data_IF_636080204625
#
_entry.id   IF_636080204625
#
_cell.length_a   1.000
_cell.length_b   1.000
_cell.length_c   1.000
_cell.angle_alpha   90.00
_cell.angle_beta   90.00
_cell.angle_gamma   90.00
#
_symmetry.space_group_name_H-M   'P 1'
#
loop_
_entity.id
_entity.type
_entity.pdbx_description
1 polymer ?
#
# COMPACT_ATOMS: atom_id res chain seq x y z
N UNK A 1 5.49 -16.68 61.46
CA UNK A 1 6.35 -17.31 60.24
C UNK A 1 5.81 -17.86 59.33
N UNK A 2 5.07 -18.79 59.65
CA UNK A 2 4.80 -20.36 58.42
C UNK A 2 3.99 -19.71 57.65
N UNK A 3 2.90 -19.42 58.10
CA UNK A 3 1.44 -18.86 57.14
C UNK A 3 2.07 -18.20 55.79
N UNK A 4 3.08 -17.05 56.18
CA UNK A 4 3.22 -16.19 54.72
C UNK A 4 4.59 -17.07 53.81
N UNK A 5 4.49 -18.26 53.72
CA UNK A 5 5.65 -19.27 52.95
C UNK A 5 4.70 -20.01 52.08
N UNK A 6 3.88 -19.88 52.72
CA UNK A 6 2.54 -20.92 51.72
C UNK A 6 1.43 -19.79 50.79
N UNK A 7 1.51 -18.90 51.05
CA UNK A 7 0.89 -17.63 50.46
C UNK A 7 1.88 -17.71 48.98
N UNK A 8 3.07 -17.22 49.06
CA UNK A 8 4.28 -17.17 47.90
C UNK A 8 4.40 -18.28 46.78
N UNK A 9 4.03 -19.29 47.61
CA UNK A 9 4.01 -20.91 46.49
C UNK A 9 2.75 -20.97 45.98
N UNK A 10 1.81 -20.24 46.49
CA UNK A 10 0.17 -20.53 45.76
C UNK A 10 0.24 -19.66 44.56
N UNK A 11 0.74 -18.08 44.40
CA UNK A 11 1.37 -17.42 43.44
C UNK A 11 1.89 -18.33 42.65
N UNK A 12 2.75 -19.02 42.58
CA UNK A 12 3.95 -19.27 41.36
C UNK A 12 3.18 -20.51 40.67
N UNK A 13 1.94 -21.25 41.05
CA UNK A 13 1.48 -22.06 40.06
C UNK A 13 0.31 -21.87 39.74
N UNK A 14 0.13 -20.55 39.85
CA UNK A 14 -1.02 -20.03 38.98
C UNK A 14 -0.77 -19.56 37.00
N UNK A 15 0.78 -19.66 37.12
CA UNK A 15 1.22 -18.75 35.91
C UNK A 15 1.38 -19.74 34.98
N UNK A 16 1.11 -21.07 34.62
CA UNK A 16 1.53 -22.07 33.61
C UNK A 16 0.43 -22.56 32.85
N UNK A 17 -1.00 -21.91 32.75
CA UNK A 17 -2.00 -22.51 31.78
C UNK A 17 -2.77 -21.47 31.25
N UNK A 18 -1.98 -20.38 30.79
CA UNK A 18 -2.48 -19.04 30.24
C UNK A 18 -1.62 -18.81 28.46
N UNK A 19 -1.57 -19.95 27.98
CA UNK A 19 -0.47 -19.49 26.70
C UNK A 19 -1.46 -18.69 25.15
N UNK A 20 -2.75 -18.59 25.73
CA UNK A 20 -2.97 -17.59 24.52
C UNK A 20 -3.10 -16.28 24.52
N UNK A 21 -3.75 -15.58 26.05
CA UNK A 21 -3.88 -13.89 25.74
C UNK A 21 -2.68 -13.46 26.07
N UNK A 22 -1.56 -13.73 26.53
CA UNK A 22 -0.09 -12.98 27.12
C UNK A 22 0.41 -12.43 25.93
N UNK A 23 0.30 -13.59 24.75
CA UNK A 23 1.31 -13.04 23.70
C UNK A 23 0.49 -12.10 23.06
N UNK A 24 -0.67 -11.67 22.83
CA UNK A 24 -1.41 -10.81 22.33
C UNK A 24 -1.11 -9.44 22.85
N UNK A 25 -0.51 -9.60 24.44
CA UNK A 25 -0.20 -8.55 25.16
C UNK A 25 0.97 -7.95 25.08
N UNK A 26 1.63 -9.03 25.18
CA UNK A 26 3.58 -8.62 24.94
C UNK A 26 3.65 -8.11 23.26
N UNK A 27 2.77 -8.93 22.36
CA UNK A 27 2.85 -7.84 21.22
C UNK A 27 2.70 -6.72 20.85
N UNK A 28 1.11 -5.95 22.05
CA UNK A 28 0.78 -4.95 21.73
C UNK A 28 1.56 -3.83 22.26
N UNK A 29 2.16 -4.54 23.42
CA UNK A 29 3.35 -3.69 24.55
C UNK A 29 4.31 -3.64 23.73
N UNK A 30 4.90 -4.33 22.87
CA UNK A 30 6.12 -4.16 22.28
C UNK A 30 5.84 -2.83 20.50
N UNK A 31 4.28 -3.36 20.39
CA UNK A 31 3.99 -2.06 19.27
C UNK A 31 4.10 -0.94 19.66
N UNK A 32 3.79 -0.63 20.81
CA UNK A 32 4.11 0.54 21.53
C UNK A 32 5.54 1.34 21.56
N UNK A 33 6.41 0.43 22.01
CA UNK A 33 7.64 1.18 22.18
C UNK A 33 8.79 0.87 20.71
N UNK A 34 8.57 0.14 19.96
CA UNK A 34 9.07 -0.09 18.85
C UNK A 34 8.90 0.37 17.66
N UNK A 35 10.26 1.49 17.06
CA UNK A 35 10.00 1.89 15.83
C UNK A 35 9.32 3.35 15.66
N UNK A 36 9.50 4.21 17.01
CA UNK A 36 9.16 5.68 16.89
C UNK A 36 10.47 6.44 16.91
N UNK A 37 11.94 5.85 16.79
CA UNK A 37 12.76 6.89 16.41
C UNK A 37 13.12 6.98 14.87
N UNK A 38 13.48 7.71 13.80
CA UNK A 38 13.66 7.74 12.42
C UNK A 38 14.78 7.32 12.05
N UNK A 39 15.94 7.45 13.20
CA UNK A 39 17.37 7.32 12.69
C UNK A 39 17.02 5.97 13.29
N UNK A 40 17.17 5.00 13.63
CA UNK A 40 17.10 3.55 14.10
C UNK A 40 17.94 2.46 12.72
N UNK A 41 18.49 2.09 12.54
CA UNK A 41 18.99 1.41 11.55
C UNK A 41 18.25 0.40 11.06
N UNK A 42 18.04 -0.20 10.02
CA UNK A 42 17.41 -1.39 9.30
C UNK A 42 18.23 -2.34 10.35
N UNK A 43 17.35 -3.26 10.25
CA UNK A 43 17.22 -4.24 11.16
C UNK A 43 18.52 -5.44 10.32
N UNK A 44 19.97 -6.17 10.87
CA UNK A 44 20.61 -7.14 10.11
C UNK A 44 19.41 -8.27 9.31
N UNK A 45 19.94 -8.53 8.40
CA UNK A 45 19.23 -9.97 7.69
C UNK A 45 19.63 -11.11 8.11
N UNK A 46 18.38 -11.48 8.58
CA UNK A 46 18.56 -12.66 9.32
C UNK A 46 18.76 -13.91 8.22
N UNK A 47 19.62 -14.76 8.69
CA UNK A 47 19.51 -16.17 7.59
C UNK A 47 18.99 -16.92 8.13
N UNK A 48 18.61 -17.77 7.19
CA UNK A 48 17.46 -19.29 7.35
C UNK A 48 18.11 -19.28 5.87
N UNK A 49 17.57 -20.99 6.47
CA UNK A 49 17.27 -22.05 5.12
C UNK A 49 16.84 -21.97 3.91
N UNK A 50 16.96 -21.47 2.81
CA UNK A 50 16.26 -20.99 1.93
C UNK A 50 15.82 -22.32 1.66
N UNK A 51 14.21 -22.25 1.28
CA UNK A 51 13.17 -23.34 0.79
C UNK A 51 13.08 -23.18 -0.72
N UNK A 52 13.26 -21.81 -0.85
CA UNK A 52 12.39 -21.57 -2.56
C UNK A 52 13.35 -20.12 -3.18
N UNK A 53 14.09 -20.25 -4.21
CA UNK A 53 15.15 -19.65 -5.06
C UNK A 53 14.04 -18.64 -6.42
N UNK A 54 13.77 -17.45 -5.43
CA UNK A 54 12.72 -16.60 -6.32
C UNK A 54 13.87 -15.85 -7.27
N UNK A 55 13.22 -16.00 -8.99
CA UNK A 55 14.47 -16.05 -10.11
C UNK A 55 14.17 -14.08 -10.99
N UNK A 56 14.43 -13.39 -11.29
CA UNK A 56 14.42 -12.36 -12.00
C UNK A 56 13.78 -12.87 -13.33
N UNK A 57 13.00 -13.12 -14.17
CA UNK A 57 12.67 -13.58 -15.42
C UNK A 57 13.17 -12.78 -16.63
N UNK A 58 12.94 -11.20 -16.11
CA UNK A 58 13.26 -10.48 -17.11
C UNK A 58 13.41 -8.77 -15.88
N UNK A 59 14.58 -8.06 -16.76
CA UNK A 59 14.19 -6.53 -16.08
C UNK A 59 14.43 -5.21 -17.60
N UNK A 60 13.66 -4.48 -16.83
CA UNK A 60 14.16 -2.99 -17.93
C UNK A 60 14.19 -2.18 -17.20
N UNK A 61 14.49 -0.87 -17.64
CA UNK A 61 15.21 0.16 -17.06
C UNK A 61 14.43 1.32 -17.15
N UNK A 62 14.26 2.19 -16.63
CA UNK A 62 13.32 3.61 -16.77
C UNK A 62 14.60 4.39 -16.31
N UNK A 63 14.10 5.66 -16.23
CA UNK A 63 14.84 6.21 -15.11
C UNK A 63 14.45 6.64 -13.79
N UNK A 64 15.47 7.18 -13.04
CA UNK A 64 14.76 7.37 -11.42
C UNK A 64 13.62 7.99 -10.84
N UNK A 65 12.89 7.31 -9.98
CA UNK A 65 11.46 7.98 -9.71
C UNK A 65 11.83 8.93 -8.78
N UNK A 66 12.84 9.48 -7.91
CA UNK A 66 13.06 10.58 -7.28
C UNK A 66 12.49 10.23 -6.14
N UNK A 67 11.69 11.06 -5.57
CA UNK A 67 10.79 10.59 -4.03
C UNK A 67 9.65 10.36 -4.67
N UNK A 68 8.91 10.13 -5.75
CA UNK A 68 8.05 9.97 -6.09
C UNK A 68 7.24 8.39 -6.06
N UNK A 69 6.67 8.22 -5.63
CA UNK A 69 5.81 6.92 -5.77
C UNK A 69 5.14 6.27 -7.76
N UNK A 70 6.27 5.14 -7.92
CA UNK A 70 4.97 4.92 -9.50
C UNK A 70 5.63 3.26 -9.07
N UNK A 71 4.50 2.64 -9.43
CA UNK A 71 3.96 1.46 -9.30
C UNK A 71 3.75 0.50 -11.31
N UNK A 72 3.72 -0.44 -11.85
CA UNK A 72 3.45 -0.72 -12.94
C UNK A 72 1.50 -0.88 -13.19
N UNK A 73 1.19 -0.66 -14.15
CA UNK A 73 0.32 -1.43 -14.34
C UNK A 73 -0.16 -2.52 -15.66
N UNK A 74 -1.07 -2.91 -15.52
CA UNK A 74 -0.86 -4.45 -15.99
C UNK A 74 -2.12 -4.52 -17.10
N UNK A 75 -2.36 -4.63 -18.28
CA UNK A 75 -3.65 -4.78 -18.71
C UNK A 75 -3.08 -6.23 -19.75
N UNK A 76 -4.11 -7.05 -19.78
CA UNK A 76 -3.84 -7.97 -20.32
C UNK A 76 -2.37 -9.35 -20.40
N UNK A 77 -1.81 -9.08 -21.71
CA UNK A 77 -0.03 -9.55 -21.75
C UNK A 77 1.07 -8.14 -22.02
N UNK A 78 0.18 -6.84 -21.31
CA UNK A 78 1.29 -5.62 -21.42
C UNK A 78 1.19 -5.19 -19.79
N UNK A 79 2.71 -4.59 -19.70
CA UNK A 79 3.02 -4.11 -18.49
C UNK A 79 3.25 -2.54 -19.30
N UNK A 80 2.69 -1.74 -17.99
CA UNK A 80 2.90 0.00 -18.62
C UNK A 80 3.59 0.90 -17.40
N UNK A 81 4.91 1.03 -17.19
CA UNK A 81 5.56 2.04 -16.02
C UNK A 81 6.04 2.96 -16.54
N UNK A 82 6.03 3.97 -15.86
CA UNK A 82 6.77 5.65 -15.64
C UNK A 82 7.85 6.07 -14.89
N UNK A 83 8.34 6.84 -14.99
CA UNK A 83 9.24 7.52 -14.33
C UNK A 83 9.56 8.78 -14.06
N UNK A 84 9.86 9.78 -13.18
CA UNK A 84 9.77 11.10 -12.73
C UNK A 84 10.11 11.88 -14.01
N UNK A 85 11.54 11.52 -14.86
CA UNK A 85 12.06 12.27 -15.59
C UNK A 85 10.80 12.12 -17.23
N UNK A 86 9.66 12.08 -17.19
CA UNK A 86 8.73 11.74 -18.07
C UNK A 86 8.65 10.78 -18.86
N UNK A 87 9.32 9.87 -18.37
CA UNK A 87 9.25 8.34 -19.26
C UNK A 87 7.96 7.37 -19.28
N UNK A 88 7.38 7.04 -20.35
CA UNK A 88 6.31 5.93 -20.10
C UNK A 88 6.66 4.90 -21.15
N UNK A 89 6.32 4.13 -20.69
CA UNK A 89 7.00 2.72 -21.66
C UNK A 89 5.72 1.71 -21.42
N UNK A 90 5.37 1.08 -22.14
CA UNK A 90 4.86 -0.42 -22.10
C UNK A 90 5.57 -1.83 -22.54
N UNK A 91 5.23 -3.23 -21.92
CA UNK A 91 6.25 -3.56 -22.49
C UNK A 91 5.14 -5.10 -22.53
N UNK A 92 5.93 -5.95 -23.01
CA UNK A 92 5.55 -7.75 -23.13
C UNK A 92 5.83 -8.01 -21.79
N UNK A 93 4.66 -8.33 -21.14
CA UNK A 93 4.53 -9.19 -19.91
C UNK A 93 5.37 -10.18 -19.92
N UNK A 94 5.61 -10.91 -20.66
CA UNK A 94 6.44 -12.42 -20.51
C UNK A 94 7.89 -12.42 -20.61
N UNK A 95 7.80 -11.44 -21.57
CA UNK A 95 9.70 -11.16 -22.22
C UNK A 95 10.36 -9.53 -21.91
N UNK A 96 9.26 -8.89 -21.23
CA UNK A 96 10.04 -7.72 -20.48
C UNK A 96 10.80 -6.98 -21.93
N UNK A 97 10.31 -7.49 -23.12
CA UNK A 97 10.40 -6.43 -24.20
C UNK A 97 9.60 -5.61 -24.38
N UNK A 98 10.69 -4.14 -24.76
CA UNK A 98 9.54 -2.92 -25.06
C UNK A 98 8.94 -3.29 -25.99
N UNK A 99 7.63 -2.54 -25.94
CA UNK A 99 6.74 -2.17 -27.08
C UNK A 99 7.05 -1.24 -27.55
N UNK A 100 7.12 0.03 -26.94
CA UNK A 100 7.18 0.95 -27.05
C UNK A 100 7.72 2.12 -25.81
N UNK A 101 8.23 3.33 -25.86
CA UNK A 101 8.89 3.96 -24.87
C UNK A 101 8.90 5.47 -25.47
N UNK A 102 8.03 6.38 -24.73
CA UNK A 102 8.35 7.81 -25.12
C UNK A 102 8.43 8.54 -23.74
N UNK A 103 8.75 10.03 -23.94
CA UNK A 103 8.53 10.86 -23.01
C UNK A 103 7.62 11.91 -22.81
N UNK A 104 6.81 12.31 -21.99
CA UNK A 104 6.07 12.94 -22.29
C UNK A 104 5.95 14.60 -22.53
N UNK A 105 7.37 14.74 -21.61
CA UNK A 105 7.46 16.11 -21.67
C UNK A 105 7.35 16.75 -20.46
N UNK A 106 6.88 16.58 -19.93
CA UNK A 106 6.19 16.76 -18.35
C UNK A 106 7.32 16.23 -16.94
N UNK A 107 7.02 16.34 -16.24
CA UNK A 107 7.76 15.89 -14.92
C UNK A 107 6.78 15.04 -13.98
N UNK A 108 6.96 13.70 -14.37
CA UNK A 108 5.52 12.90 -13.79
C UNK A 108 5.77 12.57 -12.33
N UNK A 109 4.22 12.37 -11.52
CA UNK A 109 4.58 12.02 -10.19
C UNK A 109 4.02 11.44 -9.56
N UNK A 110 3.10 10.67 -10.21
CA UNK A 110 1.77 9.65 -10.15
C UNK A 110 1.77 8.89 -11.39
N UNK A 111 1.56 7.79 -11.17
CA UNK A 111 1.12 6.51 -12.66
C UNK A 111 2.10 5.12 -12.01
N UNK A 112 1.41 4.33 -13.03
CA UNK A 112 0.54 4.32 -14.06
C UNK A 112 -0.84 3.82 -13.53
N UNK A 113 -1.73 4.90 -14.19
CA UNK A 113 -3.42 4.29 -13.94
C UNK A 113 -3.73 3.94 -15.19
N UNK A 114 -4.22 2.80 -15.08
CA UNK A 114 -4.68 1.72 -16.76
C UNK A 114 -6.14 1.98 -16.65
N UNK A 115 -6.99 1.59 -17.60
CA UNK A 115 -7.90 1.51 -18.19
C UNK A 115 -8.43 0.39 -19.43
N UNK A 116 -9.00 0.00 -20.08
CA UNK A 116 -9.68 -1.30 -20.81
C UNK A 116 -8.91 -0.29 -22.19
N UNK A 117 -8.92 1.01 -22.71
CA UNK A 117 -8.40 1.00 -23.59
C UNK A 117 -7.01 2.71 -23.49
N UNK A 118 -6.95 3.06 -22.44
CA UNK A 118 -6.44 4.47 -21.33
C UNK A 118 -5.22 4.29 -20.69
N UNK A 119 -4.52 4.56 -21.05
CA UNK A 119 -3.37 4.79 -19.67
C UNK A 119 -3.28 6.30 -19.18
N UNK A 120 -3.18 7.05 -18.22
CA UNK A 120 -2.92 7.58 -17.60
C UNK A 120 -1.86 8.24 -16.36
N UNK A 121 -1.29 9.24 -16.75
CA UNK A 121 -0.49 9.72 -15.75
C UNK A 121 -0.55 11.25 -14.95
N UNK A 122 -0.09 11.59 -14.08
CA UNK A 122 -0.07 12.63 -13.41
C UNK A 122 1.21 13.21 -13.20
N UNK A 123 1.08 14.67 -12.95
CA UNK A 123 2.23 15.58 -13.37
C UNK A 123 2.39 16.13 -11.77
N UNK A 124 3.66 16.48 -11.53
CA UNK A 124 4.12 17.25 -10.49
C UNK A 124 3.56 19.10 -10.20
N UNK A 125 3.34 18.97 -11.52
CA UNK A 125 2.53 20.62 -11.40
C UNK A 125 0.74 20.71 -11.97
N UNK A 126 0.27 19.18 -11.43
CA UNK A 126 -1.26 19.17 -11.23
C UNK A 126 -1.91 18.52 -12.40
N UNK A 127 -0.64 18.25 -13.78
CA UNK A 127 -1.51 18.22 -15.37
C UNK A 127 -1.31 16.32 -15.28
N UNK A 128 -2.69 15.97 -15.29
CA UNK A 128 -3.21 14.62 -15.81
C UNK A 128 -3.28 14.84 -17.09
N UNK A 129 -2.60 13.76 -17.61
CA UNK A 129 -2.33 13.36 -19.19
C UNK A 129 -2.97 11.94 -19.28
N UNK A 130 -3.81 11.78 -20.77
CA UNK A 130 -4.03 10.40 -20.68
C UNK A 130 -3.75 10.55 -22.39
N UNK A 131 -3.41 8.75 -22.47
CA UNK A 131 -2.75 8.44 -23.41
C UNK A 131 -3.51 6.96 -24.00
N UNK A 132 -3.65 6.99 -25.05
CA UNK A 132 -4.07 5.74 -25.63
C UNK A 132 -3.27 4.22 -25.64
N UNK A 133 -3.50 3.23 -25.66
CA UNK A 133 -2.59 1.85 -25.45
C UNK A 133 -1.18 2.01 -26.67
N UNK A 134 -1.34 2.82 -27.59
CA UNK A 134 -0.05 2.88 -28.52
C UNK A 134 0.54 4.27 -28.26
N UNK A 135 0.07 4.45 -27.34
CA UNK A 135 1.42 5.75 -26.81
C UNK A 135 0.48 7.00 -27.72
N UNK A 136 -0.69 6.85 -28.41
CA UNK A 136 -0.98 8.57 -28.51
C UNK A 136 -1.76 9.44 -27.53
N UNK A 137 -1.16 10.66 -27.62
CA UNK A 137 -2.05 11.63 -26.68
C UNK A 137 -3.21 11.61 -26.94
N UNK A 138 -4.48 11.09 -25.92
CA UNK A 138 -6.15 11.83 -26.22
C UNK A 138 -5.94 13.19 -25.78
N UNK A 139 -5.50 13.63 -24.76
CA UNK A 139 -5.92 14.77 -23.96
C UNK A 139 -4.89 15.16 -22.54
N UNK A 140 -5.12 16.51 -22.61
CA UNK A 140 -4.17 16.90 -20.98
C UNK A 140 -5.46 17.71 -19.91
N UNK A 141 -5.75 17.67 -18.93
CA UNK A 141 -6.60 18.55 -17.86
C UNK A 141 -5.25 18.83 -16.92
N UNK A 142 -5.70 20.56 -16.51
CA UNK A 142 -4.85 20.75 -15.33
C UNK A 142 -5.89 20.56 -14.08
N UNK A 143 -5.83 20.06 -12.86
CA UNK A 143 -5.91 20.00 -12.14
C UNK A 143 -5.35 21.19 -10.91
N UNK A 144 -5.82 21.19 -9.82
CA UNK A 144 -5.54 21.95 -8.68
C UNK A 144 -4.34 22.08 -8.02
N UNK A 145 -3.75 20.53 -7.71
CA UNK A 145 -2.37 20.30 -7.04
C UNK A 145 -2.15 19.42 -7.88
N UNK A 146 -0.86 18.99 -6.86
CA UNK A 146 0.08 17.72 -7.51
C UNK A 146 -0.62 16.52 -7.86
N UNK A 147 -0.11 15.85 -8.77
CA UNK A 147 -0.52 14.51 -8.63
C UNK A 147 -0.45 13.46 -8.34
N UNK A 148 0.20 12.68 -6.94
CA UNK A 148 1.46 11.71 -6.06
C UNK A 148 0.70 10.08 -6.26
N UNK A 149 -0.75 9.87 -6.76
CA UNK A 149 -1.03 8.75 -7.24
C UNK A 149 -1.05 8.28 -8.25
N UNK A 150 -1.15 6.97 -8.29
CA UNK A 150 -1.58 6.97 -9.99
C UNK A 150 -3.35 7.13 -10.00
N UNK A 151 -3.71 7.70 -11.05
CA UNK A 151 -5.27 7.73 -11.01
C UNK A 151 -6.09 6.56 -11.35
N UNK A 152 -7.40 6.53 -10.85
CA UNK A 152 -8.43 5.68 -10.99
C UNK A 152 -9.08 5.37 -12.10
N UNK A 153 -9.00 4.90 -13.14
CA UNK A 153 -10.16 4.70 -13.97
C UNK A 153 -11.07 3.39 -13.93
N UNK A 154 -12.43 4.35 -14.02
CA UNK A 154 -13.43 3.60 -13.71
C UNK A 154 -14.87 4.40 -14.26
N UNK A 155 -15.77 3.31 -14.87
CA UNK A 155 -16.95 3.66 -15.33
C UNK A 155 -17.26 4.98 -16.20
N UNK A 156 -16.35 4.84 -16.87
CA UNK A 156 -15.96 6.43 -18.04
C UNK A 156 -15.17 7.70 -17.29
N UNK A 157 -14.77 7.91 -15.78
CA UNK A 157 -14.10 8.76 -15.20
C UNK A 157 -12.84 7.97 -15.24
N UNK A 158 -12.08 9.04 -14.95
CA UNK A 158 -10.56 9.19 -14.17
C UNK A 158 -10.53 10.07 -13.11
N UNK A 159 -10.55 9.19 -11.56
CA UNK A 159 -11.09 9.33 -10.75
C UNK A 159 -9.06 9.94 -9.98
N UNK A 160 -9.03 11.04 -9.56
CA UNK A 160 -7.48 11.16 -9.43
C UNK A 160 -7.56 11.83 -8.06
N UNK A 161 -6.70 11.94 -6.92
CA UNK A 161 -6.62 13.06 -5.79
C UNK A 161 -5.61 13.57 -6.08
N UNK A 162 -5.58 15.08 -5.68
CA UNK A 162 -4.70 16.23 -5.83
C UNK A 162 -3.73 16.12 -4.48
N UNK A 163 -2.83 16.59 -4.65
CA UNK A 163 -1.95 16.80 -2.79
C UNK A 163 -2.76 17.61 -2.11
N UNK A 164 -3.42 18.67 -2.61
CA UNK A 164 -4.54 19.19 -1.76
C UNK A 164 -5.52 18.66 -0.96
N UNK A 165 -5.66 17.52 -1.38
CA UNK A 165 -7.15 16.51 -0.79
C UNK A 165 -7.83 16.65 -1.87
N UNK A 166 -7.67 17.16 -2.37
CA UNK A 166 -9.49 17.55 -3.34
C UNK A 166 -9.14 15.73 -4.35
N UNK A 167 -10.75 15.46 -4.49
CA UNK A 167 -10.92 14.63 -5.23
C UNK A 167 -11.44 15.04 -6.83
N UNK A 168 -10.94 14.70 -7.81
CA UNK A 168 -11.50 15.39 -8.93
C UNK A 168 -11.73 13.95 -10.31
N UNK A 169 -13.45 14.38 -10.83
CA UNK A 169 -13.25 12.87 -11.72
C UNK A 169 -13.42 14.05 -13.17
N UNK A 170 -12.75 13.50 -13.75
CA UNK A 170 -12.91 13.61 -15.21
C UNK A 170 -13.19 12.73 -16.50
N UNK A 171 -13.82 13.48 -17.59
CA UNK A 171 -13.88 12.21 -18.68
C UNK A 171 -13.16 11.65 -18.92
N UNK A 172 -13.49 10.35 -19.50
CA UNK A 172 -11.86 9.13 -19.69
C UNK A 172 -11.68 9.55 -21.01
N UNK A 173 -12.66 9.61 -21.83
CA UNK A 173 -12.86 10.33 -23.12
C UNK A 173 -11.79 11.59 -23.37
N UNK A 174 -12.02 12.74 -22.88
CA UNK A 174 -12.01 14.05 -23.62
C UNK A 174 -11.30 15.05 -22.37
N UNK A 175 -11.42 13.82 -21.29
CA UNK A 175 -10.42 14.99 -20.10
C UNK A 175 -11.33 15.96 -19.31
N UNK A 176 -12.62 16.20 -19.42
CA UNK A 176 -13.91 17.10 -19.30
C UNK A 176 -13.81 16.81 -18.18
N UNK A 177 -13.54 17.94 -17.05
CA UNK A 177 -14.04 18.35 -14.81
C UNK A 177 -15.45 18.07 -15.25
N UNK A 178 -15.65 16.38 -14.59
CA UNK A 178 -17.31 16.70 -13.92
C UNK A 178 -17.72 17.20 -13.40
N UNK A 179 -16.85 16.88 -11.75
CA UNK A 179 -17.13 17.31 -10.54
C UNK A 179 -15.64 17.29 -9.72
N UNK A 180 -16.05 17.91 -8.46
CA UNK A 180 -14.27 17.83 -7.79
C UNK A 180 -15.00 17.71 -6.36
N UNK A 181 -14.66 16.59 -5.41
CA UNK A 181 -15.13 16.70 -4.00
C UNK A 181 -14.27 17.51 -3.46
N UNK A 182 -14.49 18.70 -2.20
CA UNK A 182 -13.27 19.02 -1.11
C UNK A 182 -14.20 18.53 -0.01
N UNK A 183 -12.90 18.42 1.13
CA UNK A 183 -13.62 18.29 2.40
C UNK A 183 -12.47 19.16 3.51
N UNK A 184 -12.72 19.96 4.50
CA UNK A 184 -12.03 20.49 5.72
C UNK A 184 -10.79 19.37 6.24
N UNK A 185 -9.80 19.23 5.99
CA UNK A 185 -8.69 18.67 6.72
C UNK A 185 -8.34 19.30 7.84
N UNK A 186 -7.15 18.29 8.28
CA UNK A 186 -6.35 19.07 9.79
C UNK A 186 -5.61 20.54 9.11
N UNK A 187 -4.93 21.17 9.83
CA UNK A 187 -3.95 22.24 9.21
C UNK A 187 -2.79 20.96 9.03
N UNK A 188 -2.31 20.04 9.59
CA UNK A 188 -1.06 19.08 8.62
C UNK A 188 -1.41 18.51 8.76
N UNK A 189 -0.74 17.82 7.50
CA UNK A 189 -1.24 16.32 7.34
C UNK A 189 0.10 15.70 6.34
N UNK A 190 0.21 14.24 6.78
CA UNK A 190 1.29 13.44 5.76
C UNK A 190 1.01 13.89 4.22
N UNK A 191 2.40 14.32 3.59
CA UNK A 191 2.24 14.06 2.08
C UNK A 191 2.15 12.93 1.78
N UNK A 192 1.21 12.48 0.57
CA UNK A 192 0.41 10.81 0.52
C UNK A 192 0.47 10.71 -1.00
N UNK A 193 0.88 9.36 -0.89
CA UNK A 193 0.50 8.89 -2.56
C UNK A 193 -0.51 8.35 -2.52
N UNK A 194 -1.35 8.18 -1.79
CA UNK A 194 -2.76 7.71 -1.82
C UNK A 194 -3.78 7.95 -3.11
N UNK A 195 -4.41 7.33 -3.44
CA UNK A 195 -5.00 7.19 -4.59
C UNK A 195 -6.36 6.69 -4.20
N UNK A 196 -7.90 6.13 -5.09
CA UNK A 196 -8.99 6.64 -4.42
C UNK A 196 -9.15 4.62 -5.26
N UNK A 197 -10.33 4.40 -4.70
CA UNK A 197 -10.98 3.06 -5.06
C UNK A 197 -12.62 3.35 -5.37
N UNK A 198 -12.28 2.48 -6.76
CA UNK A 198 -13.67 2.98 -7.03
C UNK A 198 -14.92 1.26 -7.33
N UNK A 199 -15.69 1.36 -6.57
CA UNK A 199 -16.47 -0.24 -7.13
C UNK A 199 -18.23 0.41 -6.73
N UNK A 200 -19.05 -0.12 -7.55
CA UNK A 200 -20.29 -0.55 -7.97
C UNK A 200 -20.92 1.17 -7.59
N UNK A 201 -20.45 2.07 -8.52
CA UNK A 201 -20.52 3.66 -8.55
C UNK A 201 -20.34 4.49 -7.24
N UNK A 202 -19.64 3.91 -5.98
CA UNK A 202 -18.75 4.41 -5.19
C UNK A 202 -17.34 4.67 -4.89
N UNK A 203 -16.91 6.06 -4.74
CA UNK A 203 -15.15 6.26 -4.59
C UNK A 203 -15.42 5.96 -3.15
N UNK A 204 -14.17 5.53 -2.81
CA UNK A 204 -13.79 4.97 -1.35
C UNK A 204 -11.99 6.16 -1.25
N UNK A 205 -12.21 6.79 -0.35
CA UNK A 205 -10.82 7.67 0.30
C UNK A 205 -10.58 7.52 1.33
N UNK A 206 -9.09 7.50 1.72
CA UNK A 206 -8.78 7.80 2.68
C UNK A 206 -8.09 9.08 2.93
N UNK A 207 -8.43 9.59 4.14
CA UNK A 207 -8.30 10.95 4.16
C UNK A 207 -7.48 11.69 5.47
N UNK A 208 -6.53 12.37 5.37
CA UNK A 208 -5.69 13.35 6.85
C UNK A 208 -7.22 13.40 8.09
N UNK A 209 -6.50 13.00 9.04
CA UNK A 209 -6.78 12.67 10.68
C UNK A 209 -7.90 11.35 10.57
N UNK A 210 -7.20 10.48 10.35
CA UNK A 210 -8.11 9.36 10.07
C UNK A 210 -9.70 8.72 9.36
N UNK A 211 -9.74 9.60 8.42
CA UNK A 211 -11.21 9.53 8.07
C UNK A 211 -11.27 8.36 6.90
N UNK A 212 -12.12 7.49 6.82
CA UNK A 212 -12.88 7.21 5.70
C UNK A 212 -13.67 8.02 4.78
N UNK A 213 -13.95 8.02 3.90
CA UNK A 213 -14.89 8.67 3.13
C UNK A 213 -15.44 7.84 1.75
N UNK A 214 -16.98 7.65 1.70
CA UNK A 214 -17.64 6.99 0.65
C UNK A 214 -18.22 8.35 -0.36
N UNK A 215 -18.12 8.30 -1.43
CA UNK A 215 -18.40 9.15 -2.17
C UNK A 215 -18.73 8.44 -3.18
N UNK A 216 -20.15 9.53 -3.81
CA UNK A 216 -20.93 9.13 -5.34
C UNK A 216 -20.09 9.26 -6.51
N UNK A 217 -20.00 8.34 -7.29
CA UNK A 217 -19.37 8.70 -8.55
C UNK A 217 -19.72 8.82 -9.03
N UNK A 218 -20.77 9.54 -9.86
CA UNK A 218 -21.58 10.27 -10.98
C UNK A 218 -21.55 11.54 -10.38
N UNK A 219 -21.69 12.07 -9.30
CA UNK A 219 -21.67 13.56 -9.49
C UNK A 219 -20.90 14.12 -7.53
N UNK A 220 -19.95 12.79 -7.58
CA UNK A 220 -19.07 13.74 -5.96
C UNK A 220 -19.45 13.56 -4.75
N UNK A 221 -20.88 13.36 -4.77
CA UNK A 221 -21.61 13.48 -3.18
C UNK A 221 -21.46 12.96 -1.98
N UNK A 222 -21.25 13.32 -1.06
CA UNK A 222 -20.57 12.60 -0.38
C UNK A 222 -21.59 11.77 0.09
N UNK A 223 -21.86 9.77 0.51
CA UNK A 223 -22.51 9.13 0.93
C UNK A 223 -22.50 9.29 2.50
N UNK A 224 -21.17 8.46 2.43
CA UNK A 224 -20.61 8.78 4.59
C UNK A 224 -18.95 9.11 4.24
N UNK A 225 -18.89 9.39 5.85
CA UNK A 225 -17.99 9.31 6.23
C UNK A 225 -17.42 8.93 7.80
N UNK A 226 -17.19 7.99 8.07
CA UNK A 226 -16.45 7.84 9.44
C UNK A 226 -14.76 7.93 9.89
N UNK A 227 -14.61 7.60 11.15
CA UNK A 227 -12.94 7.91 11.50
C UNK A 227 -12.97 6.30 11.50
N UNK A 228 -11.88 6.12 10.91
CA UNK A 228 -11.21 4.68 11.15
C UNK A 228 -10.44 4.69 12.09
N UNK A 229 -9.46 6.00 12.64
CA UNK A 229 -8.61 6.43 13.52
C UNK A 229 -8.77 7.65 14.19
N UNK A 230 -8.12 7.86 15.22
CA UNK A 230 -8.62 9.02 15.94
C UNK A 230 -7.07 9.81 16.53
N UNK A 231 -6.85 10.72 16.48
CA UNK A 231 -5.52 11.57 16.51
C UNK A 231 -5.17 11.37 17.85
N UNK A 232 -4.05 11.16 18.32
CA UNK A 232 -3.71 10.97 19.61
C UNK A 232 -2.27 12.06 19.97
N UNK A 233 -2.19 12.54 21.26
CA UNK A 233 -0.84 13.35 21.16
C UNK A 233 -1.17 14.56 21.69
N UNK A 234 0.10 15.40 22.17
CA UNK A 234 -0.02 17.32 22.59
C UNK A 234 -0.04 17.37 21.09
N UNK A 235 1.19 17.30 20.37
CA UNK A 235 1.59 17.70 19.36
C UNK A 235 1.19 17.50 18.04
N UNK A 236 0.82 18.38 17.20
CA UNK A 236 0.12 18.10 15.57
C UNK A 236 1.26 16.92 14.76
N UNK A 237 1.96 16.55 14.85
CA UNK A 237 2.53 15.80 14.67
C UNK A 237 2.33 14.39 15.16
N UNK A 238 2.38 14.17 16.66
CA UNK A 238 2.36 13.00 17.40
C UNK A 238 -0.08 12.67 17.19
N UNK A 239 -0.62 14.21 16.73
CA UNK A 239 -1.76 13.98 15.99
C UNK A 239 -2.16 13.83 14.69
N UNK A 240 -1.01 13.31 14.05
CA UNK A 240 -1.20 12.79 11.95
C UNK A 240 -1.92 11.48 12.77
N UNK A 241 -3.03 11.00 12.28
CA UNK A 241 -3.57 9.67 12.06
C UNK A 241 -4.07 9.77 10.91
N UNK A 242 -3.29 9.87 9.84
CA UNK A 242 -3.94 9.83 8.08
C UNK A 242 -3.92 8.17 7.66
N UNK A 243 -5.09 8.31 7.47
CA UNK A 243 -5.50 7.14 6.20
C UNK A 243 -4.77 7.29 4.82
N UNK A 244 -2.92 6.72 4.85
CA UNK A 244 -1.95 6.91 3.93
C UNK A 244 -1.94 5.56 2.58
N UNK A 245 -2.81 5.07 2.67
CA UNK A 245 -3.15 3.60 1.80
C UNK A 245 -4.05 3.66 1.44
N UNK A 246 -4.45 3.31 0.31
CA UNK A 246 -5.93 2.93 -0.42
C UNK A 246 -6.45 1.95 0.34
N UNK A 247 -7.88 2.31 0.55
CA UNK A 247 -8.73 1.02 0.67
C UNK A 247 -8.78 -0.67 0.45
N UNK A 248 -9.23 -1.15 0.70
CA UNK A 248 -9.07 -2.77 0.19
C UNK A 248 -10.43 -2.79 0.07
N UNK A 249 -11.27 -3.30 -0.88
CA UNK A 249 -12.45 -3.84 -0.99
C UNK A 249 -12.49 -5.14 -1.13
N UNK A 250 -13.15 -5.89 -0.35
CA UNK A 250 -13.68 -7.29 -0.62
C UNK A 250 -15.06 -7.70 -0.25
N UNK A 251 -16.23 -8.17 -0.95
CA UNK A 251 -17.28 -8.16 -1.02
C UNK A 251 -18.10 -7.00 -0.28
N UNK A 252 -18.67 -6.96 0.92
CA UNK A 252 -19.36 -6.01 1.15
C UNK A 252 -18.70 -4.97 2.42
N UNK A 253 -17.40 -5.80 2.25
CA UNK A 253 -16.21 -4.75 3.22
C UNK A 253 -15.61 -4.19 2.95
N UNK A 254 -14.97 -3.25 3.55
CA UNK A 254 -13.53 -2.09 3.37
C UNK A 254 -12.55 -2.56 4.25
N UNK A 255 -11.30 -2.63 4.25
CA UNK A 255 -10.47 -2.66 5.19
C UNK A 255 -9.44 -1.57 4.43
N UNK A 256 -9.17 -0.93 5.46
CA UNK A 256 -8.04 0.67 5.28
C UNK A 256 -7.23 0.55 6.99
N UNK A 257 -5.75 0.93 6.87
CA UNK A 257 -4.93 1.24 7.50
C UNK A 257 -4.53 3.10 8.00
N UNK A 258 -4.49 3.39 8.82
CA UNK A 258 -4.00 4.37 8.77
C UNK A 258 -2.46 4.45 9.25
N UNK A 259 -1.48 5.53 9.67
CA UNK A 259 -0.32 6.45 9.96
C UNK A 259 -0.86 6.50 11.80
N UNK A 260 -0.26 6.02 12.55
CA UNK A 260 -0.40 6.31 13.76
C UNK A 260 -1.87 6.22 14.14
N UNK A 261 -2.11 4.87 13.53
CA UNK A 261 -3.78 5.17 14.02
C UNK A 261 -3.95 3.37 13.85
N UNK A 262 -5.08 2.61 13.47
CA UNK A 262 -5.50 1.18 13.09
C UNK A 262 -5.75 0.99 11.88
N UNK A 263 -5.48 -0.65 11.87
CA UNK A 263 -6.54 -1.21 10.74
C UNK A 263 -8.04 -1.23 11.17
N UNK A 264 -9.13 -1.36 10.13
CA UNK A 264 -10.32 -1.81 10.58
C UNK A 264 -10.68 -2.49 9.28
N UNK A 265 -12.22 -3.14 9.34
CA UNK A 265 -12.82 -3.48 8.60
C UNK A 265 -14.36 -2.28 8.64
N UNK A 266 -15.08 -1.78 7.96
CA UNK A 266 -16.15 -1.57 7.67
C UNK A 266 -16.79 -2.36 6.60
N UNK A 267 -18.50 -2.09 7.52
CA UNK A 267 -19.20 -2.27 6.25
C UNK A 267 -19.46 -1.22 5.42
N UNK A 268 -19.29 -1.66 4.37
CA UNK A 268 -19.93 -0.13 2.89
C UNK A 268 -21.08 -0.04 2.72
N UNK A 269 -21.65 -0.62 3.45
CA UNK A 269 -23.45 -0.11 2.64
C UNK A 269 -23.63 1.08 3.80
N UNK A 270 -23.39 -0.15 5.34
CA UNK A 270 -23.95 1.18 6.77
C UNK A 270 -22.81 1.78 7.20
N UNK A 271 -21.53 2.19 6.69
CA UNK A 271 -20.94 2.99 7.49
C UNK A 271 -20.11 2.38 8.81
N UNK A 272 -20.28 0.61 9.18
CA UNK A 272 -19.78 0.43 10.72
C UNK A 272 -18.99 -0.35 10.45
N UNK A 273 -18.27 0.12 11.65
CA UNK A 273 -16.89 -0.61 11.88
C UNK A 273 -17.08 -2.03 12.42
N UNK A 274 -16.64 -2.82 11.73
CA UNK A 274 -16.82 -4.19 12.28
C UNK A 274 -15.73 -4.80 13.34
N UNK A 275 -14.79 -4.60 12.93
CA UNK A 275 -13.75 -4.60 14.05
C UNK A 275 -12.23 -3.58 13.97
N UNK A 276 -11.44 -3.09 14.86
CA UNK A 276 -10.49 -2.41 14.44
C UNK A 276 -9.36 -3.29 15.37
N UNK A 277 -7.94 -2.97 15.21
CA UNK A 277 -7.46 -3.53 15.60
C UNK A 277 -5.77 -2.33 15.73
N UNK A 278 -4.93 -1.93 16.85
CA UNK A 278 -4.07 -1.27 16.76
C UNK A 278 -2.71 -1.76 15.92
N UNK A 279 -2.93 -1.74 14.92
CA UNK A 279 -1.81 -1.61 13.75
C UNK A 279 -1.81 -0.41 13.11
N UNK A 280 -0.93 0.24 13.50
CA UNK A 280 -0.27 1.52 12.42
C UNK A 280 0.25 0.94 11.12
N UNK A 281 0.07 1.94 10.27
CA UNK A 281 1.07 1.54 8.48
C UNK A 281 0.62 2.69 7.85
N UNK A 282 2.04 3.19 6.79
CA UNK A 282 1.78 3.71 5.72
C UNK A 282 1.72 3.48 4.35
N UNK A 283 2.43 2.15 4.63
CA UNK A 283 2.23 1.52 2.93
C UNK A 283 0.95 1.07 2.55
N UNK A 284 0.25 0.80 3.86
CA UNK A 284 -1.23 -0.45 3.38
C UNK A 284 -1.01 -1.58 3.64
N UNK A 285 -1.37 -2.51 3.43
CA UNK A 285 -2.47 -3.77 3.46
C UNK A 285 -2.69 -4.23 2.14
N UNK A 286 -2.86 -5.97 1.77
CA UNK A 286 -3.06 -6.37 0.74
C UNK A 286 -4.50 -7.76 1.26
N UNK A 287 -5.06 -8.33 1.03
CA UNK A 287 -6.17 -9.35 1.03
C UNK A 287 -5.44 -10.69 0.10
N UNK A 288 -5.82 -11.81 0.62
CA UNK A 288 -5.46 -12.81 -0.11
C UNK A 288 -6.47 -13.82 0.83
N UNK A 289 -7.72 -14.26 0.32
CA UNK A 289 -8.31 -15.17 0.67
C UNK A 289 -8.80 -15.04 1.98
N UNK A 290 -8.55 -15.30 2.90
CA UNK A 290 -9.27 -15.23 3.94
C UNK A 290 -8.49 -14.16 5.45
N UNK A 291 -7.21 -13.78 4.17
CA UNK A 291 -6.19 -13.11 5.09
C UNK A 291 -6.10 -11.95 5.02
N UNK A 292 -5.94 -10.86 5.74
CA UNK A 292 -5.18 -9.60 5.64
C UNK A 292 -3.79 -9.22 5.60
N UNK A 293 -2.73 -8.75 4.71
CA UNK A 293 -1.35 -8.82 5.15
C UNK A 293 -1.18 -7.56 5.47
N UNK A 294 -0.33 -6.76 6.49
CA UNK A 294 -0.25 -5.22 6.56
C UNK A 294 1.15 -5.50 7.21
N UNK A 295 1.73 -4.43 6.88
CA UNK A 295 3.33 -3.91 6.62
C UNK A 295 2.98 -2.64 8.00
N UNK A 296 3.72 -3.23 9.55
CA UNK A 296 3.52 -2.30 10.80
C UNK A 296 4.70 -0.92 10.12
N UNK A 297 4.08 0.52 10.41
CA UNK A 297 5.59 1.41 10.25
C UNK A 297 6.65 1.22 11.07
N UNK A 298 6.83 0.42 11.70
CA UNK A 298 8.39 -0.39 12.91
C UNK A 298 8.95 -1.38 11.99
N UNK A 299 8.41 -2.25 10.95
CA UNK A 299 9.04 -2.88 9.83
C UNK A 299 8.52 -4.49 10.77
N UNK A 300 7.41 -4.54 11.30
CA UNK A 300 6.95 -5.61 11.06
C UNK A 300 5.99 -6.17 10.34
N UNK A 301 5.89 -7.08 9.73
CA UNK A 301 4.65 -7.83 8.82
C UNK A 301 3.79 -8.83 9.87
N UNK A 302 2.31 -8.62 9.18
CA UNK A 302 1.18 -9.31 10.04
C UNK A 302 0.70 -9.75 9.19
N UNK A 303 -0.08 -11.15 9.24
CA UNK A 303 -0.94 -11.90 8.80
C UNK A 303 -2.71 -12.14 9.62
N UNK A 304 -3.56 -11.21 9.44
CA UNK A 304 -4.70 -11.49 10.12
C UNK A 304 -6.01 -11.96 9.65
N UNK A 305 -6.49 -12.50 10.45
CA UNK A 305 -8.19 -12.84 10.10
C UNK A 305 -8.87 -11.75 9.16
N UNK A 306 -9.37 -12.01 8.16
CA UNK A 306 -10.14 -11.11 7.38
C UNK A 306 -11.40 -10.96 8.18
N UNK A 307 -12.30 -11.66 8.82
CA UNK A 307 -13.38 -11.61 9.61
C UNK A 307 -13.48 -11.13 10.96
N UNK A 308 -12.08 -11.02 11.48
CA UNK A 308 -12.38 -10.83 12.94
C UNK A 308 -10.76 -9.87 13.40
N UNK A 309 -10.10 -9.63 12.41
CA UNK A 309 -8.52 -9.09 12.36
C UNK A 309 -7.64 -9.58 13.59
N UNK A 310 -8.03 -10.71 13.67
CA UNK A 310 -7.29 -11.99 14.88
C UNK A 310 -5.90 -12.13 14.13
N UNK A 311 -4.37 -11.75 14.82
CA UNK A 311 -3.07 -12.03 14.25
C UNK A 311 -3.14 -13.75 13.94
N UNK A 312 -2.80 -14.11 12.64
CA UNK A 312 -2.42 -15.72 12.64
C UNK A 312 -0.97 -15.55 13.02
N UNK A 313 -0.10 -14.98 12.42
CA UNK A 313 1.33 -14.67 12.83
C UNK A 313 1.96 -13.13 12.78
N UNK A 314 3.08 -12.79 12.98
CA UNK A 314 3.43 -11.80 13.24
C UNK A 314 5.43 -11.76 12.84
N UNK A 315 5.47 -11.30 11.98
CA UNK A 315 7.18 -11.23 11.90
C UNK A 315 8.13 -10.38 12.00
N UNK A 316 8.68 -9.92 12.81
CA UNK A 316 9.22 -9.22 13.65
C UNK A 316 10.84 -8.38 12.73
N UNK A 317 11.40 -9.42 12.02
CA UNK A 317 12.77 -9.83 11.94
C UNK A 317 13.52 -8.45 10.47
N UNK A 318 12.36 -7.75 10.27
CA UNK A 318 12.22 -6.82 9.25
C UNK A 318 12.37 -5.23 10.21
N UNK A 319 12.26 -5.46 11.02
CA UNK A 319 12.73 -3.78 11.43
C UNK A 319 13.54 -3.05 11.00
N UNK A 320 12.68 -1.65 10.71
CA UNK A 320 13.69 -0.31 10.45
C UNK A 320 13.71 -0.58 8.69
N UNK A 321 13.32 -1.80 8.19
CA UNK A 321 13.75 -2.23 6.78
C UNK A 321 12.65 -1.41 5.86
N UNK A 322 12.04 -0.40 6.28
CA UNK A 322 10.84 -0.12 5.34
C UNK A 322 9.78 -0.53 4.45
N UNK A 323 9.38 -1.59 5.04
CA UNK A 323 8.68 -2.58 3.81
C UNK A 323 7.44 -1.81 3.40
N UNK A 324 7.61 -2.20 2.06
CA UNK A 324 6.72 -2.01 0.82
C UNK A 324 5.16 -2.59 1.17
N UNK A 325 4.10 -2.16 0.73
CA UNK A 325 2.42 -3.17 0.85
C UNK A 325 3.17 -4.60 0.79
N UNK A 326 2.95 -5.34 1.78
CA UNK A 326 2.67 -6.91 1.62
C UNK A 326 1.91 -7.30 0.17
N UNK A 327 1.97 -8.60 -0.69
CA UNK A 327 1.70 -8.83 -1.81
C UNK A 327 1.68 -10.48 -1.19
N UNK A 328 0.39 -10.99 -1.29
CA UNK A 328 -0.24 -12.32 -1.06
C UNK A 328 -0.43 -12.71 -2.08
N UNK A 329 0.13 -14.23 -2.36
CA UNK A 329 0.38 -14.97 -3.91
C UNK A 329 -0.04 -16.56 -3.80
N UNK A 330 -1.04 -17.16 -3.44
CA UNK A 330 -1.05 -18.07 -3.24
C UNK A 330 -1.11 -18.61 -1.66
N UNK A 331 0.40 -19.69 -1.72
CA UNK A 331 0.75 -20.10 -0.34
C UNK A 331 2.17 -18.86 -0.08
N UNK A 332 2.03 -17.75 -0.35
CA UNK A 332 2.99 -16.92 -0.28
C UNK A 332 3.28 -15.67 0.17
N UNK A 333 3.54 -15.15 1.07
CA UNK A 333 3.45 -13.31 1.17
C UNK A 333 4.70 -12.71 0.30
N UNK A 334 4.80 -11.80 -0.69
CA UNK A 334 6.22 -10.91 -1.37
C UNK A 334 6.14 -9.83 0.01
N UNK A 335 7.22 -9.26 0.03
CA UNK A 335 7.49 -8.09 0.67
C UNK A 335 9.02 -7.63 0.45
N UNK A 336 8.95 -5.85 -0.51
CA UNK A 336 10.10 -5.48 -0.46
C UNK A 336 10.48 -4.55 0.43
N UNK A 337 11.48 -4.83 0.60
CA UNK A 337 12.39 -2.90 1.58
C UNK A 337 13.12 -1.90 1.45
N UNK A 338 14.12 -1.53 1.82
CA UNK A 338 14.32 -0.50 1.76
C UNK A 338 15.85 -0.45 0.89
N UNK A 339 16.59 -1.83 0.99
CA UNK A 339 17.79 -2.43 0.33
C UNK A 339 17.17 -2.64 -1.03
N UNK A 340 16.26 -2.84 -1.54
CA UNK A 340 16.26 -3.86 -2.77
C UNK A 340 15.82 -5.12 -2.41
N UNK A 341 15.49 -5.33 -1.30
CA UNK A 341 15.45 -6.90 -1.07
C UNK A 341 14.24 -6.71 -1.23
N UNK A 342 13.62 -8.37 -1.89
CA UNK A 342 12.24 -9.00 -2.01
C UNK A 342 12.49 -10.22 -1.08
N UNK A 343 11.73 -10.15 0.38
CA UNK A 343 11.31 -11.42 1.10
C UNK A 343 10.07 -12.50 0.83
N UNK A 344 10.41 -13.65 0.41
CA UNK A 344 8.85 -14.28 0.46
C UNK A 344 8.97 -15.02 1.48
N UNK A 345 7.69 -14.94 2.47
CA UNK A 345 7.03 -15.58 3.21
C UNK A 345 6.22 -16.66 3.23
N UNK A 346 6.33 -17.24 3.91
CA UNK A 346 5.27 -18.67 4.33
C UNK A 346 4.01 -17.72 4.41
N UNK A 347 3.28 -18.77 3.81
CA UNK A 347 1.40 -18.26 4.34
C UNK A 347 0.67 -18.44 5.50
N UNK A 348 1.09 -19.56 5.92
CA UNK A 348 0.57 -19.94 7.43
C UNK A 348 1.47 -19.55 8.38
N UNK A 349 2.70 -19.52 8.35
CA UNK A 349 3.53 -19.43 9.36
C UNK A 349 4.25 -18.10 9.91
N UNK A 350 4.08 -17.36 8.41
CA UNK A 350 5.23 -16.16 8.16
C UNK A 350 6.80 -16.60 8.57
N UNK A 351 7.50 -17.50 7.80
CA UNK A 351 8.59 -17.97 8.14
C UNK A 351 9.21 -17.61 6.79
N UNK A 352 10.26 -17.08 7.38
CA UNK A 352 10.71 -16.60 5.60
C UNK A 352 11.34 -18.31 4.90
N UNK A 353 11.08 -18.16 3.52
CA UNK A 353 10.99 -19.39 2.14
C UNK A 353 12.26 -18.97 1.21
N UNK A 354 12.33 -17.49 0.58
CA UNK A 354 13.22 -17.23 0.01
C UNK A 354 13.78 -15.72 0.28
N UNK A 355 14.61 -15.08 -0.82
CA UNK A 355 14.98 -13.86 -0.55
C UNK A 355 15.71 -13.68 -1.77
N UNK A 356 15.39 -12.43 -2.37
CA UNK A 356 16.44 -11.87 -3.43
C UNK A 356 16.27 -10.64 -3.54
N UNK A 357 18.02 -9.96 -3.88
CA UNK A 357 18.50 -8.84 -4.26
C UNK A 357 18.15 -7.97 -5.79
N UNK A 358 17.16 -6.61 -6.02
CA UNK A 358 16.75 -6.81 -7.32
C UNK A 358 18.37 -5.86 -7.88
N UNK A 359 18.61 -5.25 -6.65
CA UNK A 359 19.73 -4.16 -7.64
C UNK A 359 21.08 -4.20 -6.61
N UNK A 360 22.46 -4.53 -7.23
CA UNK A 360 23.54 -4.42 -6.11
C UNK A 360 23.72 -3.04 -5.84
N UNK A 361 22.83 -2.23 -6.17
CA UNK A 361 22.88 -0.45 -5.74
C UNK A 361 22.29 -0.09 -4.13
N UNK A 362 21.27 -1.50 -3.94
CA UNK A 362 20.40 -1.02 -2.62
C UNK A 362 19.52 -0.13 -2.27
N UNK A 363 18.77 0.21 -3.46
CA UNK A 363 17.66 0.63 -3.82
C UNK A 363 16.39 0.67 -3.63
N UNK A 364 15.23 1.08 -2.77
CA UNK A 364 14.17 0.68 -2.30
C UNK A 364 13.26 0.47 -3.16
N UNK A 365 12.64 -0.84 -3.14
CA UNK A 365 11.37 -1.23 -3.60
C UNK A 365 10.29 -0.48 -3.74
N UNK A 366 9.86 0.16 -4.62
CA UNK A 366 8.55 1.06 -4.73
C UNK A 366 7.36 0.10 -4.18
N UNK A 367 6.48 1.38 -3.09
CA UNK A 367 5.41 0.75 -2.60
C UNK A 367 4.42 -0.30 -2.65
N UNK A 368 4.33 -0.47 -4.02
CA UNK A 368 3.69 -1.41 -4.53
C UNK A 368 3.79 -2.36 -5.34
N UNK A 369 4.19 -3.59 -5.29
CA UNK A 369 3.99 -4.87 -6.62
C UNK A 369 2.97 -5.31 -6.51
N UNK A 370 2.83 -5.63 -7.93
CA UNK A 370 1.41 -6.22 -9.05
C UNK A 370 1.64 -7.87 -9.40
N UNK A 371 0.61 -8.93 -9.10
CA UNK A 371 0.97 -10.05 -9.37
C UNK A 371 0.21 -9.80 -10.58
N UNK A 372 0.48 -10.67 -11.44
CA UNK A 372 0.28 -11.05 -12.75
C UNK A 372 0.02 -12.52 -13.53
N UNK A 373 0.31 -13.51 -12.63
CA UNK A 373 0.07 -14.73 -12.83
C UNK A 373 0.76 -15.62 -11.08
N UNK A 374 -0.04 -16.26 -10.38
CA UNK A 374 0.43 -16.67 -9.24
C UNK A 374 1.61 -17.26 -8.81
N UNK A 375 2.02 -16.76 -8.19
CA UNK A 375 4.05 -16.32 -7.65
C UNK A 375 4.26 -15.73 -8.93
N UNK A 376 3.96 -14.90 -9.69
CA UNK A 376 4.88 -14.23 -10.90
C UNK A 376 4.25 -12.66 -10.31
N UNK A 377 5.02 -11.90 -10.30
CA UNK A 377 4.94 -10.22 -10.26
C UNK A 377 5.94 -8.98 -10.69
N UNK A 378 5.27 -8.31 -10.76
CA UNK A 378 5.96 -6.84 -10.72
C UNK A 378 6.88 -5.96 -9.91
N UNK A 379 7.88 -5.55 -9.62
CA UNK A 379 8.20 -4.92 -8.88
C UNK A 379 9.08 -3.86 -9.85
N UNK A 380 8.60 -2.48 -9.24
CA UNK A 380 9.55 -1.50 -9.51
C UNK A 380 10.50 -1.05 -8.40
N UNK A 381 11.81 -0.49 -8.41
CA UNK A 381 12.68 0.07 -7.50
C UNK A 381 12.54 1.76 -7.75
N UNK A 382 12.94 2.49 -6.76
CA UNK A 382 13.29 4.26 -7.23
C UNK A 382 14.53 4.24 -7.85
N UNK A 383 15.34 3.74 -8.06
CA UNK A 383 16.20 4.30 -9.71
C UNK A 383 15.33 3.48 -10.93
N UNK A 384 14.09 3.51 -10.88
CA UNK A 384 13.66 3.22 -12.38
C UNK A 384 13.73 1.30 -13.04
N UNK A 385 14.44 0.68 -11.72
CA UNK A 385 14.47 -0.56 -12.53
C UNK A 385 13.04 -1.15 -12.59
N UNK A 386 12.63 -2.20 -13.40
CA UNK A 386 11.31 -2.65 -13.74
C UNK A 386 11.62 -4.06 -13.43
N UNK A 387 11.16 -5.30 -12.62
CA UNK A 387 11.56 -6.59 -12.58
C UNK A 387 10.08 -6.92 -12.59
N UNK A 388 10.29 -8.15 -13.38
CA UNK A 388 9.14 -9.26 -13.18
C UNK A 388 9.85 -10.72 -12.68
N UNK A 389 9.49 -11.46 -11.00
CA UNK A 389 9.50 -11.97 -10.47
C UNK A 389 9.08 -13.59 -10.72
N UNK A 390 9.86 -14.65 -10.36
CA UNK A 390 9.16 -15.66 -10.13
C UNK A 390 9.61 -16.31 -9.06
N UNK A 391 8.27 -16.58 -8.10
CA UNK A 391 9.14 -17.29 -6.78
C UNK A 391 9.16 -18.87 -6.72
N UNK A 392 9.02 -19.61 -8.12
CA UNK A 392 9.32 -21.04 -8.64
C UNK A 392 10.76 -21.04 -8.51
#
# INVERSE_FOLDING_TARGET
MILFRYLLLAFLSITLLACGPVKDLTDQIQERFVGQDPIDPPAPLKEFKAKLNPKILWSAKLEGTESFEFYPGIIGEEAYAASSDGSLAKFNLKSGKAIWKINTGEKLSGGVGVGVNEITVGTSTGLLIAYDLNAKLLWKTRLSSQILSAPTIHEGLVIVRTADNLIHAVNVKDGEKKWTFSRVGPPLSLRSSVGVVASDGVIYAGFPGGKLAAIREDNGSLLWEINVAQPKGVTEIERASDVTSSPVIDGLNIYTVAYQGKISAVDRVNARTLWSRDISSYTGLNIEGARIYVAHTGGALYSLAIESGKTYWRQGDLLNRKLTTPLGMGDYVAVGDLEGYIHILDKETGAFLGRIQLDDDALPVMRRMVEFETGKFLAQTRNGGLYAISIQ
#
